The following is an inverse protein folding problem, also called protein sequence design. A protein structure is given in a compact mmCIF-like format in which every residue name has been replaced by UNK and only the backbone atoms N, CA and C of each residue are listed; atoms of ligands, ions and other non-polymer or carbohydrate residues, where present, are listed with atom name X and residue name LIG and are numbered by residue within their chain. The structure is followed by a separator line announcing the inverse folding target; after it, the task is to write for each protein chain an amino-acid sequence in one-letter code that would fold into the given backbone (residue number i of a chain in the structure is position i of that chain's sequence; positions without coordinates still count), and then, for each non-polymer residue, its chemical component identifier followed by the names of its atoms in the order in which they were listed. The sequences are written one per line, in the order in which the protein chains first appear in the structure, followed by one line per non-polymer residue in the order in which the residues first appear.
data_IF_132110676198
#
_entry.id   IF_132110676198
#
_cell.length_a   1.000
_cell.length_b   1.000
_cell.length_c   1.000
_cell.angle_alpha   90.00
_cell.angle_beta   90.00
_cell.angle_gamma   90.00
#
_symmetry.space_group_name_H-M   'P 1'
#
loop_
_entity.id
_entity.type
_entity.pdbx_description
1 polymer ?
#
# COMPACT_ATOMS: atom_id res chain seq x y z
N UNK A 1 18.09 -32.82 -44.24
CA UNK A 1 16.31 -33.00 -43.86
C UNK A 1 16.71 -31.85 -42.34
N UNK A 2 16.22 -30.77 -42.49
CA UNK A 2 16.20 -29.75 -41.40
C UNK A 2 14.76 -30.66 -40.81
N UNK A 3 15.32 -30.59 -39.22
CA UNK A 3 13.97 -31.08 -38.48
C UNK A 3 13.81 -29.97 -37.79
N UNK A 4 12.50 -30.12 -38.28
CA UNK A 4 11.64 -28.84 -38.11
C UNK A 4 11.19 -29.00 -36.80
N UNK A 5 11.60 -28.15 -35.84
CA UNK A 5 11.36 -27.75 -34.82
C UNK A 5 10.61 -28.83 -34.05
N UNK A 6 11.51 -29.04 -32.72
CA UNK A 6 10.93 -29.49 -31.60
C UNK A 6 9.85 -29.21 -30.84
N UNK A 7 8.87 -29.57 -30.82
CA UNK A 7 7.45 -29.35 -30.21
C UNK A 7 7.83 -29.49 -28.34
N UNK A 8 7.61 -28.48 -27.83
CA UNK A 8 7.24 -28.70 -26.21
C UNK A 8 6.16 -29.09 -25.94
N UNK A 9 5.80 -29.98 -25.20
CA UNK A 9 4.24 -30.69 -24.99
C UNK A 9 4.01 -30.51 -23.19
N UNK A 10 3.06 -30.99 -22.86
CA UNK A 10 2.66 -30.72 -21.04
C UNK A 10 3.49 -29.69 -20.53
N UNK A 11 3.18 -28.40 -20.93
CA UNK A 11 4.38 -27.52 -20.07
C UNK A 11 3.24 -26.94 -19.09
N UNK A 12 4.11 -27.10 -18.26
CA UNK A 12 3.48 -26.64 -16.74
C UNK A 12 4.66 -25.93 -16.08
N UNK A 13 4.09 -23.97 -16.06
CA UNK A 13 4.84 -23.02 -15.43
C UNK A 13 4.72 -22.70 -14.02
N UNK A 14 4.71 -23.36 -13.07
CA UNK A 14 5.06 -22.43 -11.60
C UNK A 14 5.86 -21.63 -11.35
N UNK A 15 4.89 -20.17 -10.59
CA UNK A 15 5.90 -18.93 -10.04
C UNK A 15 6.14 -19.42 -8.49
N UNK A 16 7.07 -19.30 -8.22
CA UNK A 16 7.45 -19.45 -7.40
C UNK A 16 8.48 -18.30 -6.32
N UNK A 17 7.65 -17.95 -5.29
CA UNK A 17 8.36 -17.17 -4.07
C UNK A 17 9.55 -17.01 -3.51
N UNK A 18 10.82 -16.41 -3.48
CA UNK A 18 11.93 -16.70 -1.90
C UNK A 18 11.55 -15.84 -1.00
N UNK A 19 10.47 -14.83 -0.87
CA UNK A 19 10.51 -14.20 -0.21
C UNK A 19 9.00 -14.85 0.77
N UNK A 20 9.10 -14.99 2.04
CA UNK A 20 7.89 -15.21 3.07
C UNK A 20 6.51 -13.80 3.01
N UNK A 21 7.23 -12.80 2.20
CA UNK A 21 6.22 -11.79 2.39
C UNK A 21 5.82 -11.65 1.48
N UNK A 22 5.73 -12.24 0.10
CA UNK A 22 5.00 -12.46 -1.13
C UNK A 22 4.63 -13.85 -1.27
N UNK A 23 3.31 -14.00 -0.88
CA UNK A 23 2.43 -15.21 -1.46
C UNK A 23 1.91 -15.17 -3.14
N UNK A 24 2.54 -16.64 -3.60
CA UNK A 24 1.94 -17.20 -4.70
C UNK A 24 0.80 -17.53 -4.50
N UNK A 25 -0.47 -17.15 -4.93
CA UNK A 25 -1.81 -17.58 -4.89
C UNK A 25 -2.15 -18.94 -5.47
N UNK A 26 -1.56 -18.06 -7.01
CA UNK A 26 -1.80 -18.93 -8.02
C UNK A 26 -1.23 -20.52 -8.48
N UNK A 27 -1.85 -21.41 -8.62
CA UNK A 27 -1.16 -22.64 -8.67
C UNK A 27 -0.37 -22.98 -10.15
N UNK A 28 0.42 -24.22 -10.33
CA UNK A 28 1.00 -24.29 -11.39
C UNK A 28 -0.02 -24.15 -12.52
N UNK A 29 0.26 -24.30 -13.92
CA UNK A 29 -0.63 -23.41 -14.84
C UNK A 29 0.02 -24.33 -16.03
N UNK A 30 -0.59 -24.54 -17.24
CA UNK A 30 -0.70 -25.92 -18.15
C UNK A 30 -0.96 -25.43 -19.08
N UNK A 31 -0.39 -25.45 -20.50
CA UNK A 31 -0.27 -24.64 -21.54
C UNK A 31 -0.53 -25.56 -22.95
N UNK A 32 -0.22 -27.09 -22.47
CA UNK A 32 -0.49 -27.89 -23.73
C UNK A 32 0.89 -27.78 -24.27
N UNK A 33 1.01 -27.70 -25.55
CA UNK A 33 2.01 -27.80 -26.69
C UNK A 33 2.47 -26.62 -27.37
N UNK A 34 3.57 -26.49 -27.61
CA UNK A 34 3.86 -25.15 -28.53
C UNK A 34 4.94 -25.36 -29.25
N UNK A 35 5.28 -25.22 -30.83
CA UNK A 35 6.39 -25.33 -31.17
C UNK A 35 7.51 -24.71 -31.43
N UNK A 36 8.42 -24.36 -32.20
CA UNK A 36 9.60 -23.66 -31.64
C UNK A 36 9.49 -22.56 -32.43
N UNK A 37 9.20 -21.55 -31.89
CA UNK A 37 9.05 -20.00 -32.89
C UNK A 37 7.17 -19.89 -32.36
N UNK A 38 6.63 -20.25 -31.89
CA UNK A 38 5.47 -20.18 -31.56
C UNK A 38 5.15 -19.40 -29.98
N UNK A 39 4.05 -18.60 -30.08
CA UNK A 39 3.45 -18.22 -28.48
C UNK A 39 2.23 -18.40 -28.44
N UNK A 40 2.27 -18.66 -26.94
CA UNK A 40 1.08 -19.32 -26.38
C UNK A 40 -0.62 -17.73 -26.98
N UNK A 41 -1.02 -18.27 -27.28
CA UNK A 41 -2.32 -17.41 -27.63
C UNK A 41 -2.78 -16.77 -26.06
N UNK A 42 -3.33 -17.36 -25.22
CA UNK A 42 -3.53 -16.39 -23.73
C UNK A 42 -2.24 -16.35 -22.92
N UNK A 43 -1.95 -15.13 -22.52
CA UNK A 43 -1.04 -15.51 -21.71
C UNK A 43 -1.44 -16.14 -20.07
N UNK A 44 -0.52 -16.65 -19.82
CA UNK A 44 -0.11 -17.27 -18.17
C UNK A 44 -0.70 -16.38 -17.51
N UNK A 45 -1.40 -16.22 -16.50
CA UNK A 45 -1.35 -14.78 -15.31
C UNK A 45 -1.38 -15.13 -14.00
N UNK A 46 -0.50 -14.91 -13.28
CA UNK A 46 0.05 -15.44 -12.03
C UNK A 46 -0.33 -14.47 -10.81
N UNK A 47 -1.51 -14.56 -9.80
CA UNK A 47 -1.75 -13.77 -8.41
C UNK A 47 -0.46 -14.11 -7.68
N UNK A 48 0.17 -12.96 -7.43
CA UNK A 48 0.80 -12.58 -5.90
C UNK A 48 0.30 -11.90 -5.18
N UNK A 49 0.30 -12.24 -3.51
CA UNK A 49 -0.26 -11.29 -2.59
C UNK A 49 1.15 -10.64 -1.76
N UNK A 50 1.05 -9.55 -1.98
CA UNK A 50 2.33 -8.95 -0.37
C UNK A 50 1.28 -9.20 1.05
N UNK A 51 2.25 -9.83 1.73
CA UNK A 51 2.15 -9.20 3.22
C UNK A 51 1.79 -8.02 3.99
N UNK A 52 1.37 -7.74 4.90
CA UNK A 52 1.18 -6.10 5.32
C UNK A 52 2.86 -5.93 5.90
N UNK A 53 3.68 -7.03 5.74
CA UNK A 53 4.66 -6.72 6.48
C UNK A 53 6.01 -6.41 5.70
N UNK A 54 5.37 -6.32 4.05
CA UNK A 54 6.25 -6.25 2.72
C UNK A 54 6.59 -5.11 2.72
N UNK A 55 7.54 -4.18 3.02
CA UNK A 55 8.10 -3.07 2.58
C UNK A 55 8.43 -2.85 0.89
N UNK A 56 8.59 -1.54 0.72
CA UNK A 56 8.70 -1.32 -0.66
C UNK A 56 10.12 -1.59 -1.00
N UNK A 57 10.32 -2.16 -2.05
CA UNK A 57 11.22 -2.82 -3.22
C UNK A 57 11.04 -4.41 -3.89
N UNK A 58 12.36 -4.66 -4.55
CA UNK A 58 12.50 -5.52 -5.82
C UNK A 58 12.29 -6.54 -4.45
N UNK A 59 11.99 -7.78 -5.14
CA UNK A 59 11.64 -9.30 -4.60
C UNK A 59 11.74 -10.35 -5.91
N UNK A 60 12.76 -10.74 -5.57
CA UNK A 60 13.00 -11.88 -6.81
C UNK A 60 12.20 -13.10 -6.88
N UNK A 61 11.71 -13.08 -7.64
CA UNK A 61 10.74 -14.55 -8.08
C UNK A 61 11.40 -15.48 -9.20
N UNK A 62 11.07 -16.80 -8.83
CA UNK A 62 11.09 -17.43 -9.94
C UNK A 62 10.33 -18.42 -10.82
N UNK A 63 9.95 -18.04 -11.85
CA UNK A 63 9.36 -19.15 -12.96
C UNK A 63 9.80 -20.08 -13.31
N UNK A 64 9.67 -21.45 -12.90
CA UNK A 64 9.71 -22.61 -13.47
C UNK A 64 9.26 -23.19 -14.71
N UNK A 65 9.69 -23.48 -15.54
CA UNK A 65 8.76 -24.21 -16.56
C UNK A 65 9.08 -25.55 -16.73
N UNK A 66 8.57 -26.64 -16.75
CA UNK A 66 8.86 -27.97 -17.35
C UNK A 66 7.90 -28.08 -18.25
N UNK A 67 8.62 -29.48 -18.78
CA UNK A 67 7.85 -29.63 -20.88
C UNK A 67 8.82 -30.83 -20.85
N UNK A 68 8.08 -31.66 -21.66
CA UNK A 68 8.71 -33.03 -22.53
C UNK A 68 9.19 -32.33 -23.52
N UNK A 69 10.34 -32.43 -24.33
CA UNK A 69 10.92 -32.27 -26.06
C UNK A 69 10.98 -33.65 -26.56
N UNK A 70 11.16 -33.87 -27.72
CA UNK A 70 11.12 -34.58 -28.61
C UNK A 70 12.32 -34.86 -28.62
N UNK A 71 13.18 -35.83 -27.95
CA UNK A 71 14.78 -36.32 -28.41
C UNK A 71 14.71 -37.25 -29.70
N UNK A 72 14.21 -38.19 -29.86
CA UNK A 72 14.28 -39.01 -31.14
C UNK A 72 12.91 -39.51 -31.44
N UNK A 73 13.60 -39.92 -32.34
CA UNK A 73 12.15 -40.72 -33.41
C UNK A 73 12.67 -42.18 -34.28
N UNK A 74 12.36 -43.02 -33.91
CA UNK A 74 12.28 -44.24 -33.86
C UNK A 74 11.46 -44.99 -35.19
N UNK A 75 12.22 -45.21 -36.40
CA UNK A 75 10.66 -46.10 -36.92
C UNK A 75 11.37 -47.63 -37.20
N UNK A 76 10.37 -47.98 -36.95
CA UNK A 76 10.50 -49.69 -37.04
C UNK A 76 9.13 -50.18 -37.82
N UNK A 77 9.47 -51.24 -38.15
CA UNK A 77 8.16 -52.45 -38.69
C UNK A 77 8.71 -52.31 -40.23
N UNK A 78 7.89 -52.69 -41.21
CA UNK A 78 7.99 -52.53 -42.80
C UNK A 78 7.99 -51.13 -43.33
N UNK A 79 8.33 -51.07 -44.02
CA UNK A 79 8.73 -49.90 -44.83
C UNK A 79 7.04 -49.50 -45.35
N UNK A 80 6.23 -50.30 -45.69
CA UNK A 80 4.92 -49.83 -46.39
C UNK A 80 3.85 -49.67 -45.14
N UNK A 81 3.65 -50.28 -43.97
CA UNK A 81 3.34 -49.67 -42.48
C UNK A 81 4.43 -49.41 -41.38
N UNK A 82 5.11 -48.18 -41.56
CA UNK A 82 5.84 -47.75 -40.58
C UNK A 82 5.47 -47.58 -38.97
N UNK A 83 5.82 -48.02 -37.97
CA UNK A 83 5.52 -47.69 -36.55
C UNK A 83 6.62 -46.64 -35.94
N UNK A 84 5.65 -45.61 -35.67
CA UNK A 84 6.47 -44.35 -35.49
C UNK A 84 6.60 -44.37 -34.02
N UNK A 85 7.99 -44.59 -32.94
CA UNK A 85 8.35 -44.09 -31.55
C UNK A 85 8.53 -43.09 -30.95
N UNK A 86 7.93 -42.00 -30.52
CA UNK A 86 8.66 -40.69 -30.23
C UNK A 86 9.38 -40.63 -29.06
N UNK A 87 10.82 -40.73 -29.04
CA UNK A 87 11.32 -40.58 -27.30
C UNK A 87 11.52 -39.38 -27.06
N UNK A 88 10.96 -39.00 -25.96
CA UNK A 88 10.73 -37.57 -25.06
C UNK A 88 11.26 -37.51 -24.46
N UNK A 89 12.14 -36.59 -23.42
CA UNK A 89 12.91 -36.18 -22.33
C UNK A 89 12.12 -34.86 -21.74
N UNK A 90 12.06 -35.03 -20.68
CA UNK A 90 11.72 -34.04 -19.45
C UNK A 90 12.70 -33.03 -19.14
N UNK A 91 12.29 -32.05 -19.55
CA UNK A 91 13.38 -30.68 -19.53
C UNK A 91 12.37 -29.85 -18.64
N UNK A 92 13.77 -28.80 -17.92
CA UNK A 92 13.09 -27.54 -16.59
C UNK A 92 13.86 -26.39 -17.26
N UNK A 93 13.22 -25.36 -16.94
CA UNK A 93 13.34 -24.12 -17.82
C UNK A 93 13.28 -23.39 -16.18
N UNK A 94 14.28 -22.44 -15.91
CA UNK A 94 13.99 -21.51 -14.85
C UNK A 94 14.39 -19.93 -15.03
N UNK A 95 13.52 -18.94 -14.81
CA UNK A 95 13.50 -17.63 -15.51
C UNK A 95 13.39 -16.83 -14.08
N UNK A 96 14.46 -16.31 -13.69
CA UNK A 96 13.84 -15.63 -12.65
C UNK A 96 13.38 -13.76 -13.11
N UNK A 97 12.58 -13.54 -12.24
CA UNK A 97 11.53 -12.25 -12.26
C UNK A 97 11.70 -11.33 -11.62
N UNK A 98 11.83 -9.50 -11.24
CA UNK A 98 11.78 -8.91 -10.44
C UNK A 98 10.26 -8.51 -10.04
N UNK A 99 9.81 -8.73 -9.06
CA UNK A 99 8.51 -8.02 -8.41
C UNK A 99 8.77 -6.62 -7.78
N UNK A 100 8.72 -5.55 -8.18
CA UNK A 100 7.96 -4.85 -7.31
C UNK A 100 7.49 -4.22 -6.93
N UNK A 101 7.34 -3.85 -5.67
CA UNK A 101 5.91 -3.81 -4.34
C UNK A 101 6.87 -2.11 -3.77
N UNK A 102 5.37 -1.84 -4.06
CA UNK A 102 4.86 0.22 -3.80
C UNK A 102 4.41 0.09 -2.48
N UNK A 103 4.66 1.05 -1.81
CA UNK A 103 3.76 1.15 -0.23
C UNK A 103 2.30 2.03 -0.68
N UNK A 104 2.09 2.41 -1.34
CA UNK A 104 1.12 3.04 -2.30
C UNK A 104 0.93 4.31 -1.63
N UNK A 105 0.19 5.38 -1.59
CA UNK A 105 -0.04 6.47 -1.04
C UNK A 105 -0.12 6.32 0.13
N UNK A 106 0.39 6.63 1.67
CA UNK A 106 0.53 6.78 3.04
C UNK A 106 0.41 8.28 3.42
N UNK A 107 -0.76 8.23 4.01
CA UNK A 107 -1.18 9.80 4.42
C UNK A 107 -0.20 9.73 5.65
N UNK A 108 0.08 10.80 6.61
CA UNK A 108 -0.15 10.60 7.78
C UNK A 108 -0.01 12.46 8.84
N UNK A 109 -0.26 12.42 9.78
CA UNK A 109 -0.32 14.33 10.00
C UNK A 109 1.87 14.32 10.72
N UNK A 110 2.07 14.94 10.10
CA UNK A 110 3.28 15.94 9.78
C UNK A 110 3.47 16.14 11.32
N UNK A 111 2.69 17.07 11.24
CA UNK A 111 2.57 18.34 12.51
C UNK A 111 1.26 19.01 12.72
N UNK A 112 1.16 19.09 13.91
CA UNK A 112 0.46 20.04 14.76
C UNK A 112 0.71 21.34 15.00
N UNK A 113 -0.15 22.51 14.22
CA UNK A 113 -0.09 23.79 15.03
C UNK A 113 -0.91 24.46 15.26
N UNK A 114 -0.98 25.34 16.40
CA UNK A 114 -1.76 26.33 17.14
C UNK A 114 -1.41 26.46 18.55
N UNK A 115 -1.94 27.00 18.84
CA UNK A 115 -2.43 27.32 20.37
C UNK A 115 -3.88 27.43 21.27
N UNK A 116 -4.52 25.87 21.37
CA UNK A 116 -5.76 26.43 21.79
C UNK A 116 -6.19 26.79 23.41
N UNK A 117 -6.52 27.54 23.57
CA UNK A 117 -6.70 27.80 24.82
C UNK A 117 -8.58 27.68 25.29
N UNK A 118 -9.11 27.32 26.73
CA UNK A 118 -10.37 26.94 26.89
C UNK A 118 -11.22 28.16 26.84
N UNK A 119 -12.41 28.11 26.05
CA UNK A 119 -13.49 29.30 26.09
C UNK A 119 -12.79 29.98 24.92
N UNK A 120 -12.26 29.62 23.86
CA UNK A 120 -11.69 30.52 22.52
C UNK A 120 -12.10 29.87 21.16
N UNK A 121 -12.39 30.22 20.22
CA UNK A 121 -11.64 29.98 18.62
C UNK A 121 -10.57 29.86 18.59
N UNK A 122 -9.93 29.01 17.89
CA UNK A 122 -8.63 29.53 17.60
C UNK A 122 -8.80 27.91 16.16
N UNK A 123 -8.08 29.13 15.14
CA UNK A 123 -7.58 27.90 14.01
C UNK A 123 -6.67 26.83 14.06
N UNK A 124 -7.02 25.64 13.91
CA UNK A 124 -5.59 24.84 14.15
C UNK A 124 -4.93 24.06 12.60
N UNK A 125 -3.87 24.42 12.15
CA UNK A 125 -3.39 23.80 11.11
C UNK A 125 -2.65 22.23 11.24
N UNK A 126 -3.32 21.17 10.73
CA UNK A 126 -2.59 20.13 9.99
C UNK A 126 -1.35 19.98 8.97
N UNK A 127 -0.43 19.70 9.61
CA UNK A 127 0.59 19.65 8.02
C UNK A 127 0.45 18.10 8.23
N UNK A 128 -0.44 17.82 6.97
CA UNK A 128 -0.62 16.20 6.25
C UNK A 128 0.38 15.86 5.81
N UNK A 129 1.35 14.59 5.48
CA UNK A 129 2.45 14.30 4.53
C UNK A 129 2.07 12.91 3.55
N UNK A 130 2.61 12.88 2.53
CA UNK A 130 2.05 11.64 1.54
C UNK A 130 4.13 10.51 1.91
N UNK A 131 3.97 10.00 3.36
CA UNK A 131 4.99 9.06 3.29
C UNK A 131 5.08 8.17 2.13
N UNK A 132 4.47 7.75 1.78
CA UNK A 132 3.97 6.57 0.39
C UNK A 132 4.42 6.58 -0.66
N UNK A 133 4.66 5.98 -2.05
CA UNK A 133 5.62 6.04 -2.92
C UNK A 133 4.47 6.01 -3.97
N UNK A 134 3.41 6.27 -3.99
CA UNK A 134 2.21 6.77 -4.69
C UNK A 134 1.85 8.17 -4.69
N UNK A 135 1.31 8.87 -5.66
CA UNK A 135 0.30 10.04 -5.81
C UNK A 135 -0.66 9.36 -4.69
N UNK A 136 -1.25 10.60 -3.76
CA UNK A 136 -2.60 10.51 -3.23
C UNK A 136 -3.36 11.66 -3.75
N UNK A 137 -4.21 11.41 -4.76
CA UNK A 137 -5.52 11.83 -5.54
C UNK A 137 -6.76 12.21 -4.55
N UNK A 138 -7.11 13.45 -5.20
CA UNK A 138 -8.46 14.15 -4.47
C UNK A 138 -8.91 14.04 -2.89
N UNK A 139 -7.38 14.20 -2.38
CA UNK A 139 -7.11 13.82 -0.84
C UNK A 139 -8.11 15.06 0.00
N UNK A 140 -9.51 15.10 0.46
CA UNK A 140 -10.31 15.52 1.50
C UNK A 140 -9.97 15.03 2.88
N UNK A 141 -9.97 15.83 3.41
CA UNK A 141 -9.95 16.15 5.23
C UNK A 141 -11.16 16.78 5.99
N UNK A 142 -11.37 15.96 7.31
CA UNK A 142 -12.45 16.60 7.92
C UNK A 142 -11.73 15.84 9.35
N UNK A 143 -12.36 16.85 10.31
CA UNK A 143 -11.40 16.60 11.65
C UNK A 143 -12.80 16.49 12.15
N UNK A 144 -12.69 15.13 13.25
CA UNK A 144 -13.60 14.56 14.65
C UNK A 144 -13.25 14.83 15.59
N UNK A 145 -13.82 15.70 16.31
CA UNK A 145 -13.44 16.16 17.78
C UNK A 145 -14.39 15.16 18.76
N UNK A 146 -14.15 15.55 19.90
CA UNK A 146 -14.75 14.75 20.95
C UNK A 146 -14.69 15.57 21.88
N UNK A 147 -15.48 15.87 23.06
CA UNK A 147 -15.90 16.87 24.49
C UNK A 147 -14.48 16.67 25.06
N UNK A 148 -14.03 18.03 25.49
CA UNK A 148 -14.60 19.17 25.26
C UNK A 148 -14.16 20.33 24.18
N UNK A 149 -13.75 19.41 22.93
CA UNK A 149 -12.91 20.02 21.86
C UNK A 149 -14.10 19.86 20.82
N UNK A 150 -14.80 21.44 20.32
CA UNK A 150 -16.00 21.19 18.94
C UNK A 150 -15.12 22.02 17.92
N UNK A 151 -15.65 21.36 16.67
CA UNK A 151 -15.28 21.63 15.48
C UNK A 151 -16.46 22.14 14.58
N UNK A 152 -16.56 22.52 13.30
CA UNK A 152 -17.71 22.94 12.43
C UNK A 152 -17.58 21.42 12.13
N UNK A 153 -16.56 20.94 11.73
CA UNK A 153 -16.63 19.69 10.86
C UNK A 153 -16.87 19.70 9.42
N UNK A 154 -16.46 20.43 8.79
CA UNK A 154 -16.06 21.23 7.89
C UNK A 154 -15.08 19.91 6.88
N UNK A 155 -15.72 19.28 5.65
CA UNK A 155 -14.53 18.38 4.58
C UNK A 155 -13.96 19.62 4.10
N UNK A 156 -12.68 19.30 3.86
CA UNK A 156 -11.61 20.37 3.49
C UNK A 156 -10.98 19.78 2.47
N UNK A 157 -10.97 20.31 0.58
CA UNK A 157 -10.36 19.43 -0.23
C UNK A 157 -8.92 19.99 -0.47
N UNK A 158 -7.84 19.48 -0.25
CA UNK A 158 -6.67 19.80 0.32
C UNK A 158 -5.76 19.27 -1.66
N UNK A 159 -6.64 18.07 -2.67
CA UNK A 159 -6.01 18.29 -4.03
C UNK A 159 -5.17 17.28 -3.85
N UNK A 160 -4.47 17.15 -4.67
CA UNK A 160 -3.31 15.75 -4.76
C UNK A 160 -1.95 16.38 -4.06
N UNK A 161 -1.79 15.23 -3.12
CA UNK A 161 -0.73 15.23 -2.67
C UNK A 161 0.13 13.84 -3.31
N UNK A 162 1.35 14.70 -3.63
CA UNK A 162 2.31 13.77 -4.44
C UNK A 162 3.38 12.89 -3.51
N UNK A 163 4.08 12.00 -3.34
CA UNK A 163 5.33 11.00 -2.46
C UNK A 163 6.17 11.87 -1.68
N UNK A 164 6.15 11.90 -0.44
CA UNK A 164 7.08 12.83 0.04
C UNK A 164 6.81 14.79 0.53
N UNK A 165 5.65 15.01 -0.35
CA UNK A 165 5.25 16.21 -0.25
C UNK A 165 4.18 16.34 0.44
N UNK A 166 4.09 17.17 1.39
CA UNK A 166 3.27 18.06 2.23
C UNK A 166 2.44 19.07 2.12
N UNK A 167 0.40 18.69 2.57
CA UNK A 167 -0.49 19.75 2.23
C UNK A 167 -0.92 20.59 3.57
N UNK A 168 -1.28 21.51 3.91
CA UNK A 168 -1.97 22.25 5.40
C UNK A 168 -3.22 22.53 5.29
N UNK A 169 -3.95 21.85 6.55
CA UNK A 169 -5.57 22.32 6.26
C UNK A 169 -5.36 22.79 7.49
N UNK A 170 -6.39 23.74 7.68
CA UNK A 170 -6.50 24.69 8.85
C UNK A 170 -8.07 23.89 9.12
N UNK A 171 -8.16 23.86 10.40
CA UNK A 171 -9.82 23.83 10.96
C UNK A 171 -10.12 24.93 12.32
N UNK A 172 -11.02 25.33 12.01
CA UNK A 172 -11.95 25.94 13.62
C UNK A 172 -11.95 25.14 14.29
N UNK A 173 -11.26 25.19 15.46
CA UNK A 173 -11.37 24.98 16.75
C UNK A 173 -12.09 25.58 17.90
N UNK A 174 -13.18 25.12 18.43
CA UNK A 174 -13.50 25.62 19.89
C UNK A 174 -13.04 24.79 21.20
N UNK A 175 -12.79 24.65 22.26
CA UNK A 175 -12.56 24.76 23.55
C UNK A 175 -13.68 24.97 24.51
N UNK A 176 -14.10 23.61 25.21
CA UNK A 176 -15.32 24.47 26.32
C UNK A 176 -14.43 25.10 27.49
N UNK A 177 -15.54 26.03 28.04
CA UNK A 177 -14.54 27.15 28.99
C UNK A 177 -14.10 26.36 30.24
N UNK A 178 -14.32 25.48 30.67
CA UNK A 178 -14.20 24.56 31.84
C UNK A 178 -13.71 23.01 31.70
N UNK A 179 -12.71 23.68 30.20
CA UNK A 179 -11.70 22.26 29.64
C UNK A 179 -10.17 22.43 30.74
N UNK A 180 -9.92 21.23 30.84
CA UNK A 180 -8.46 20.97 32.21
C UNK A 180 -8.06 20.98 30.92
N UNK A 181 -6.24 22.14 31.10
CA UNK A 181 -5.44 21.91 29.94
C UNK A 181 -5.07 21.03 30.30
N UNK A 182 -3.94 20.24 29.27
CA UNK A 182 -3.41 19.08 29.05
C UNK A 182 -3.48 19.25 27.00
N UNK A 183 -3.09 17.34 27.30
CA UNK A 183 -3.62 16.89 25.55
C UNK A 183 -4.62 16.30 25.42
N UNK A 184 -5.05 16.69 24.75
CA UNK A 184 -6.47 15.85 23.66
C UNK A 184 -5.68 15.37 22.54
N UNK A 185 -6.81 14.24 22.06
CA UNK A 185 -6.73 13.37 20.78
C UNK A 185 -7.55 13.98 20.05
N UNK A 186 -7.02 14.12 18.52
CA UNK A 186 -7.66 14.36 17.81
C UNK A 186 -7.31 13.70 16.48
N UNK A 187 -8.64 13.44 15.77
CA UNK A 187 -8.51 12.28 14.77
C UNK A 187 -8.90 13.04 13.52
N UNK A 188 -7.90 13.31 12.65
CA UNK A 188 -8.12 13.66 11.36
C UNK A 188 -8.85 12.74 9.96
N UNK A 189 -10.20 12.17 9.88
CA UNK A 189 -10.39 11.45 8.81
C UNK A 189 -9.74 12.06 7.22
N UNK A 190 -9.33 11.32 6.73
CA UNK A 190 -8.81 11.73 5.23
C UNK A 190 -9.43 10.37 4.41
N UNK A 191 -10.09 11.27 3.17
CA UNK A 191 -10.56 10.36 1.74
C UNK A 191 -9.51 10.83 0.83
N UNK A 192 -8.96 9.57 0.09
CA UNK A 192 -8.68 9.99 -0.97
C UNK A 192 -8.04 8.87 -2.08
N UNK A 193 -7.76 8.94 -3.61
CA UNK A 193 -7.61 8.13 -4.26
C UNK A 193 -6.28 7.71 -4.33
N UNK A 194 -5.80 6.31 -4.24
CA UNK A 194 -4.33 5.76 -4.82
C UNK A 194 -4.84 4.45 -5.63
N UNK A 195 -3.18 4.43 -6.17
CA UNK A 195 -2.94 3.14 -6.97
C UNK A 195 -3.44 3.52 -8.31
N UNK A 196 -3.24 1.95 -9.09
CA UNK A 196 -3.87 1.52 -10.43
C UNK A 196 -5.09 1.28 -10.64
N UNK A 197 -6.05 2.55 -11.36
CA UNK A 197 -7.51 2.46 -11.15
C UNK A 197 -8.01 3.08 -10.15
N UNK A 198 -7.35 4.05 -9.12
CA UNK A 198 -8.29 4.97 -8.42
C UNK A 198 -8.50 4.27 -7.51
N UNK A 199 -8.73 3.33 -6.48
CA UNK A 199 -9.19 2.71 -5.47
C UNK A 199 -9.22 3.63 -4.60
N UNK A 200 -10.54 4.02 -3.76
CA UNK A 200 -10.83 4.65 -2.54
C UNK A 200 -10.29 4.50 -1.70
N UNK A 201 -10.01 5.14 -0.77
CA UNK A 201 -9.26 4.91 0.66
C UNK A 201 -9.54 5.89 1.77
N UNK A 202 -10.35 5.46 2.94
CA UNK A 202 -10.74 6.06 4.24
C UNK A 202 -9.48 5.50 5.10
N UNK A 203 -8.67 6.75 5.92
CA UNK A 203 -7.66 6.36 6.91
C UNK A 203 -8.46 7.33 7.70
N UNK A 204 -8.30 7.07 9.32
CA UNK A 204 -8.01 7.86 10.61
C UNK A 204 -7.10 8.38 10.89
N UNK A 205 -6.15 10.06 10.89
CA UNK A 205 -4.85 9.71 11.55
C UNK A 205 -5.10 10.68 12.91
N UNK A 206 -4.18 9.71 13.52
CA UNK A 206 -4.65 10.32 14.93
C UNK A 206 -3.85 11.75 15.43
N UNK A 207 -3.90 12.95 16.12
CA UNK A 207 -2.76 13.99 16.00
C UNK A 207 -3.04 14.00 17.41
N UNK A 208 -1.90 14.86 18.17
CA UNK A 208 -2.65 15.45 19.71
C UNK A 208 -2.11 16.87 19.62
N UNK A 209 -3.35 17.54 20.32
CA UNK A 209 -3.06 18.97 20.70
C UNK A 209 -3.05 19.29 21.91
N UNK A 210 -2.03 20.29 22.36
CA UNK A 210 -2.29 20.90 23.69
C UNK A 210 -3.21 22.11 23.86
N UNK A 211 -4.29 21.83 24.81
CA UNK A 211 -4.85 23.06 25.44
C UNK A 211 -4.42 23.48 26.80
N UNK A 212 -3.96 25.08 26.62
CA UNK A 212 -2.83 25.41 27.39
C UNK A 212 -3.79 26.19 28.29
N UNK A 213 -3.41 26.33 29.81
CA UNK A 213 -3.93 27.22 30.58
C UNK A 213 -4.14 28.24 30.40
N UNK A 214 -5.89 29.06 30.66
CA UNK A 214 -5.45 30.47 30.34
C UNK A 214 -4.53 31.09 31.28
N UNK A 215 -3.98 32.23 30.23
CA UNK A 215 -2.71 32.96 31.36
C UNK A 215 -3.62 34.34 31.08
N UNK A 216 -4.53 34.03 32.72
CA UNK A 216 -5.05 35.22 33.45
C UNK A 216 -5.35 35.25 34.75
N UNK A 217 -5.04 34.69 35.65
CA UNK A 217 -5.36 35.15 37.05
C UNK A 217 -3.96 34.90 37.77
N UNK A 218 -3.14 35.81 37.85
CA UNK A 218 -1.94 35.93 39.32
C UNK A 218 -2.97 35.88 40.21
N UNK A 219 -3.19 35.14 40.83
CA UNK A 219 -3.59 34.96 42.23
C UNK A 219 -2.85 36.26 43.21
N UNK A 220 -3.28 37.24 42.87
CA UNK A 220 -2.51 38.00 44.25
C UNK A 220 -2.84 37.44 45.26
N UNK A 221 -2.44 36.54 46.22
CA UNK A 221 -2.12 36.35 47.71
C UNK A 221 -2.29 37.14 48.49
N UNK A 222 -3.26 38.13 48.63
CA UNK A 222 -3.27 39.19 50.07
C UNK A 222 -3.11 39.04 51.46
N UNK A 223 -1.81 38.74 51.99
CA UNK A 223 -1.32 37.90 52.77
C UNK A 223 -2.17 39.30 54.23
N UNK A 224 -3.26 38.97 55.04
CA UNK A 224 -3.84 39.70 55.85
C UNK A 224 -2.63 40.22 56.75
N UNK A 225 -1.49 40.69 57.10
CA UNK A 225 -0.81 41.33 58.23
C UNK A 225 -1.43 42.00 59.14
N UNK A 226 -1.42 40.84 59.94
CA UNK A 226 -2.16 40.84 61.47
C UNK A 226 -1.66 42.03 62.55
N UNK A 227 -1.31 42.91 62.36
CA UNK A 227 -0.37 43.88 63.40
C UNK A 227 -0.95 43.89 64.66
N UNK A 228 -0.54 42.69 65.75
CA UNK A 228 -0.54 42.48 67.00
C UNK A 228 0.25 43.96 67.91
N UNK A 229 -0.62 44.71 68.38
CA UNK A 229 -0.55 45.95 69.60
C UNK A 229 -0.08 45.11 70.56
#
# INVERSE_FOLDING_TARGET
MEMEGSEAVGIEARLISRDERLEVLSRSQMAGSLSAGERLETPMEFSVRAEDSASAGIYPMILEISYERQEDVQVQGNPLYPEIYFQRAAAKETISLDVQVMTGARLEVAEVKGSISPGRASDMELVIENSGDLLAEQVEAKLLVQSPLNTTGELVDLGDIEPGKKAIVEFPLVVDRDADPGEYALVCQVQYLSGEGGASRMEDLAALVEVKAPTGLRTILIVPIIAIL
#
